data_IF_016084971299
#
_entry.id   IF_016084971299
#
_cell.length_a   1.000
_cell.length_b   1.000
_cell.length_c   1.000
_cell.angle_alpha   90.00
_cell.angle_beta   90.00
_cell.angle_gamma   90.00
#
_symmetry.space_group_name_H-M   'P 1'
#
loop_
_entity.id
_entity.type
_entity.pdbx_description
1 polymer ?
#
# COMPACT_ATOMS: atom_id res chain seq x y z
N UNK A 1 2.20 -1.79 -13.66
CA UNK A 1 3.06 -1.19 -12.06
C UNK A 1 2.69 -0.20 -11.89
N UNK A 2 2.50 0.28 -10.36
CA UNK A 2 2.32 1.49 -9.61
C UNK A 2 3.67 1.88 -9.51
N UNK A 3 3.31 3.63 -9.75
CA UNK A 3 3.87 4.36 -9.11
C UNK A 3 4.03 5.17 -7.89
N UNK A 4 4.58 5.02 -6.91
CA UNK A 4 4.72 5.34 -5.66
C UNK A 4 5.54 6.30 -5.29
N UNK A 5 4.97 7.70 -4.73
CA UNK A 5 5.53 8.71 -4.39
C UNK A 5 5.34 9.02 -2.89
N UNK A 6 5.66 10.19 -2.69
CA UNK A 6 5.07 10.95 -1.21
C UNK A 6 4.53 12.54 -1.52
N UNK A 7 3.85 13.15 -0.29
CA UNK A 7 3.91 14.49 -0.17
C UNK A 7 5.29 15.36 -0.51
N UNK A 8 5.80 16.33 -0.49
CA UNK A 8 6.46 17.02 -0.24
C UNK A 8 7.15 17.22 0.66
N UNK A 9 8.55 17.43 1.07
CA UNK A 9 9.03 17.35 2.43
C UNK A 9 8.72 16.19 3.66
N UNK A 10 8.77 15.33 2.81
CA UNK A 10 8.37 13.36 3.62
C UNK A 10 9.12 13.71 5.01
N UNK A 11 8.33 13.58 6.32
CA UNK A 11 9.36 12.82 7.32
C UNK A 11 9.94 11.60 7.34
N UNK A 12 11.24 11.29 8.13
CA UNK A 12 11.55 10.35 7.80
C UNK A 12 10.98 8.46 8.60
N UNK A 13 10.36 8.60 8.98
CA UNK A 13 9.19 7.86 8.93
C UNK A 13 8.34 7.22 7.81
N UNK A 14 7.81 8.67 6.99
CA UNK A 14 7.19 8.20 6.12
C UNK A 14 7.90 8.32 4.25
N UNK A 15 9.39 8.50 4.59
CA UNK A 15 10.44 8.00 3.44
C UNK A 15 10.23 6.33 3.57
N UNK A 16 10.56 6.01 4.90
CA UNK A 16 10.52 4.41 5.20
C UNK A 16 9.78 3.49 4.87
N UNK A 17 8.37 3.82 5.35
CA UNK A 17 6.99 3.19 4.88
C UNK A 17 7.21 3.11 3.65
N UNK A 18 7.20 4.59 2.56
CA UNK A 18 6.84 4.44 1.22
C UNK A 18 7.75 3.54 0.55
N UNK A 19 9.01 3.59 0.81
CA UNK A 19 9.94 2.55 0.06
C UNK A 19 9.57 1.30 0.69
N UNK A 20 9.37 0.87 1.88
CA UNK A 20 9.33 -0.27 2.23
C UNK A 20 7.70 -0.96 1.62
N UNK A 21 6.71 -0.09 1.22
CA UNK A 21 5.91 -0.47 0.96
C UNK A 21 5.86 -0.89 -0.95
N UNK A 22 6.38 0.20 -1.47
CA UNK A 22 7.13 -0.23 -2.40
C UNK A 22 7.52 -1.44 -2.99
N UNK A 23 8.34 -1.77 -2.16
CA UNK A 23 9.14 -2.98 -2.78
C UNK A 23 8.40 -3.99 -2.10
N UNK A 24 7.70 -3.83 -1.23
CA UNK A 24 6.44 -4.88 -0.90
C UNK A 24 5.70 -5.66 -1.74
N UNK A 25 5.11 -3.98 -2.99
CA UNK A 25 3.81 -4.41 -3.39
C UNK A 25 4.42 -4.63 -5.11
N UNK A 26 5.80 -4.33 -4.99
CA UNK A 26 6.44 -4.14 -6.26
C UNK A 26 6.28 -3.04 -7.38
N UNK A 27 6.17 -2.10 -6.25
CA UNK A 27 5.66 -0.71 -6.90
C UNK A 27 7.04 -0.31 -7.70
N UNK A 28 7.13 0.87 -8.07
CA UNK A 28 8.32 1.52 -8.15
C UNK A 28 8.00 3.17 -7.61
N UNK A 29 9.12 3.27 -6.36
CA UNK A 29 9.52 4.38 -5.35
C UNK A 29 9.92 5.16 -6.47
N UNK A 30 9.49 6.43 -6.55
CA UNK A 30 10.21 7.76 -7.44
C UNK A 30 9.81 9.06 -6.30
N UNK A 31 10.93 9.43 -6.18
CA UNK A 31 10.95 10.70 -4.78
C UNK A 31 10.04 11.95 -5.68
N UNK A 32 9.13 12.68 -5.33
CA UNK A 32 8.58 13.95 -6.08
C UNK A 32 9.86 14.91 -6.66
N UNK A 33 11.13 15.11 -5.63
CA UNK A 33 11.67 16.31 -5.91
C UNK A 33 12.42 16.93 -7.44
N UNK A 34 12.08 16.25 -8.41
CA UNK A 34 13.27 16.55 -9.31
C UNK A 34 12.48 16.66 -10.89
N UNK A 35 11.33 15.97 -10.99
CA UNK A 35 10.62 15.73 -12.04
C UNK A 35 9.01 15.78 -12.33
N UNK A 36 8.77 16.85 -13.51
CA UNK A 36 7.19 16.93 -14.10
C UNK A 36 6.89 15.06 -14.41
N UNK A 37 6.61 14.60 -13.40
CA UNK A 37 6.05 13.27 -13.64
C UNK A 37 4.81 13.09 -14.43
N UNK A 38 4.84 13.31 -15.35
CA UNK A 38 3.54 12.91 -16.22
C UNK A 38 2.56 11.80 -15.74
N UNK A 39 1.73 12.26 -15.09
CA UNK A 39 1.36 10.94 -13.95
C UNK A 39 -0.35 10.88 -15.11
N UNK A 40 -0.29 11.02 -16.43
CA UNK A 40 -1.68 11.41 -16.93
C UNK A 40 -1.80 9.46 -17.50
N UNK A 41 -0.27 8.87 -17.45
CA UNK A 41 -0.66 7.85 -18.02
C UNK A 41 -0.08 6.13 -17.16
N UNK A 42 -0.20 6.82 -15.62
CA UNK A 42 0.33 5.15 -15.18
C UNK A 42 -0.45 5.18 -13.69
N UNK A 43 -0.45 4.65 -12.85
CA UNK A 43 -1.60 3.99 -12.07
C UNK A 43 -0.68 4.84 -11.01
N UNK A 44 -0.72 5.66 -10.30
CA UNK A 44 -0.19 6.13 -9.00
C UNK A 44 -0.62 6.35 -7.68
N UNK A 45 -0.14 5.60 -7.14
CA UNK A 45 -0.33 6.38 -5.55
C UNK A 45 0.90 7.01 -4.60
N UNK A 46 0.22 8.21 -3.91
CA UNK A 46 0.93 9.48 -3.35
C UNK A 46 0.46 8.78 -1.91
N UNK A 47 1.80 8.85 -0.78
CA UNK A 47 1.43 8.57 0.64
C UNK A 47 1.33 9.96 1.00
N UNK A 48 0.94 10.84 2.15
CA UNK A 48 1.01 12.01 2.60
C UNK A 48 0.70 11.21 3.97
N UNK A 49 1.25 12.39 4.71
CA UNK A 49 1.70 12.63 6.24
C UNK A 49 0.96 13.55 7.14
N UNK A 50 0.63 13.31 7.96
CA UNK A 50 0.19 14.04 9.36
C UNK A 50 0.67 13.93 10.67
N UNK A 51 1.25 15.26 11.06
CA UNK A 51 2.52 15.36 12.54
C UNK A 51 3.40 14.62 12.40
N UNK A 52 4.44 14.53 10.86
CA UNK A 52 5.46 13.52 10.62
C UNK A 52 4.97 12.32 10.49
N UNK A 53 3.98 11.62 10.45
CA UNK A 53 3.31 10.17 10.34
C UNK A 53 2.83 9.59 8.97
N UNK A 54 3.10 8.61 8.17
CA UNK A 54 2.29 8.14 7.38
C UNK A 54 0.77 8.23 7.86
N UNK A 55 -0.28 8.80 6.78
CA UNK A 55 -1.72 8.98 7.21
C UNK A 55 -2.50 8.20 6.03
N UNK A 56 -2.33 8.59 5.67
CA UNK A 56 -3.02 8.64 3.85
C UNK A 56 -1.96 7.95 2.47
N UNK A 57 -2.90 7.42 1.66
CA UNK A 57 -2.67 6.72 0.52
C UNK A 57 -3.90 7.15 -0.78
N UNK A 58 -3.37 8.04 -1.68
CA UNK A 58 -3.94 8.63 -2.74
C UNK A 58 -3.94 7.36 -3.81
N UNK A 59 -4.65 6.59 -4.49
CA UNK A 59 -4.40 5.92 -5.15
C UNK A 59 -5.14 6.40 -6.34
N UNK A 60 -4.37 7.10 -7.81
CA UNK A 60 -5.18 7.13 -8.97
C UNK A 60 -4.79 5.98 -9.96
N UNK A 61 -5.81 5.81 -10.23
CA UNK A 61 -5.88 4.17 -11.02
C UNK A 61 -7.14 4.76 -12.84
N UNK A 62 -6.80 4.24 -13.79
CA UNK A 62 -7.79 4.20 -15.02
C UNK A 62 -9.19 3.97 -14.46
N UNK A 63 -10.12 3.34 -12.43
CA UNK A 63 -10.88 3.03 -12.40
C UNK A 63 -11.11 4.26 -11.58
N UNK A 64 -10.63 5.49 -11.57
CA UNK A 64 -10.94 6.50 -10.68
C UNK A 64 -9.91 6.62 -9.26
N UNK A 65 -10.21 7.64 -8.23
CA UNK A 65 -9.36 8.09 -7.35
C UNK A 65 -9.99 7.17 -6.09
N UNK A 66 -8.89 6.54 -5.37
CA UNK A 66 -9.20 5.57 -3.67
C UNK A 66 -8.61 6.09 -2.75
N UNK A 67 -9.04 6.62 -2.04
CA UNK A 67 -8.53 6.90 -0.63
C UNK A 67 -8.20 6.04 0.32
N UNK A 68 -7.32 5.73 1.08
CA UNK A 68 -7.22 4.53 2.25
C UNK A 68 -5.96 5.80 3.47
N UNK A 69 -6.81 5.91 4.77
CA UNK A 69 -6.45 6.53 6.05
C UNK A 69 -5.95 5.01 7.18
N UNK A 70 -4.96 5.27 7.28
CA UNK A 70 -4.95 4.43 8.25
C UNK A 70 -3.78 4.32 9.02
N UNK A 71 -3.02 4.14 10.28
CA UNK A 71 -2.54 3.65 11.28
C UNK A 71 -1.11 2.99 10.50
N UNK A 72 -0.03 3.31 10.82
CA UNK A 72 1.32 2.17 9.92
C UNK A 72 1.85 1.91 11.22
N UNK A 73 2.33 0.80 11.61
CA UNK A 73 3.41 0.05 12.76
C UNK A 73 3.96 -0.84 12.54
N UNK A 74 5.31 -0.94 13.57
CA UNK A 74 6.12 -2.13 13.28
C UNK A 74 6.55 -2.01 11.63
N UNK A 75 7.24 -0.48 11.05
CA UNK A 75 7.83 -1.12 9.80
C UNK A 75 9.48 -1.43 10.46
N UNK A 76 9.80 -2.69 9.32
CA UNK A 76 10.65 -3.40 9.42
C UNK A 76 11.35 -3.17 8.09
N UNK A 77 13.07 -2.95 8.14
CA UNK A 77 13.13 -2.75 6.77
C UNK A 77 14.07 -4.91 6.23
N UNK A 78 13.38 -4.80 5.89
CA UNK A 78 13.92 -6.42 5.43
C UNK A 78 14.25 -6.05 4.06
N UNK A 79 14.92 -6.96 3.19
CA UNK A 79 15.20 -7.05 1.60
C UNK A 79 14.12 -8.10 1.06
N UNK A 80 13.56 -7.69 0.15
CA UNK A 80 12.23 -8.31 -0.01
C UNK A 80 12.54 -8.66 -1.54
N UNK A 81 12.14 -9.71 -2.16
CA UNK A 81 11.98 -10.68 -3.42
C UNK A 81 10.90 -9.66 -5.04
N UNK A 82 10.67 -9.96 -5.80
CA UNK A 82 9.83 -9.52 -6.57
C UNK A 82 8.60 -10.74 -6.53
N UNK A 83 8.43 -11.46 -5.59
CA UNK A 83 7.43 -11.98 -5.59
C UNK A 83 6.00 -11.26 -5.51
N UNK A 84 4.95 -11.80 -6.25
CA UNK A 84 3.27 -10.78 -5.99
C UNK A 84 2.95 -10.44 -4.68
N UNK A 85 2.44 -9.83 -4.28
CA UNK A 85 1.45 -9.81 -2.83
C UNK A 85 0.07 -10.18 -2.94
N UNK A 86 -0.23 -11.26 -2.29
CA UNK A 86 -1.20 -11.74 -2.08
C UNK A 86 -2.34 -11.33 -0.79
N UNK A 87 -3.57 -11.02 -1.16
CA UNK A 87 -4.23 -11.14 0.45
C UNK A 87 -4.90 -12.14 0.65
N UNK A 88 -4.75 -12.33 2.10
CA UNK A 88 -5.45 -13.36 2.58
C UNK A 88 -6.39 -12.36 3.53
N UNK A 89 -7.94 -13.17 3.28
CA UNK A 89 -9.35 -12.82 3.98
C UNK A 89 -10.23 -11.95 2.82
N UNK A 90 -10.89 -11.41 4.01
CA UNK A 90 -11.65 -10.15 3.05
C UNK A 90 -11.56 -8.58 3.27
N UNK A 91 -10.60 -8.14 2.26
CA UNK A 91 -10.62 -6.88 2.80
C UNK A 91 -11.58 -5.77 2.26
N UNK A 92 -12.02 -4.55 2.88
CA UNK A 92 -13.21 -3.88 2.56
C UNK A 92 -13.09 -3.04 1.20
N UNK A 93 -12.30 -3.74 0.55
CA UNK A 93 -11.84 -3.08 -1.34
C UNK A 93 -11.26 -4.24 -2.12
N UNK A 94 -11.32 -4.24 -3.42
CA UNK A 94 -10.66 -4.84 -4.42
C UNK A 94 -9.45 -4.83 -4.40
N UNK A 95 -8.48 -6.24 -3.68
CA UNK A 95 -6.92 -5.71 -3.86
C UNK A 95 -6.27 -5.47 -5.28
N UNK A 96 -6.99 -5.81 -6.04
CA UNK A 96 -6.46 -5.34 -7.73
C UNK A 96 -6.00 -3.97 -7.84
N UNK A 97 -6.55 -2.96 -6.86
CA UNK A 97 -6.17 -1.48 -7.11
C UNK A 97 -5.20 -1.02 -6.39
N UNK A 98 -4.48 -2.27 -5.70
CA UNK A 98 -3.06 -2.53 -4.46
C UNK A 98 -2.37 -3.11 -5.92
N UNK A 99 -2.61 -3.36 -7.28
CA UNK A 99 -1.90 -4.34 -8.29
C UNK A 99 -1.58 -5.81 -7.37
N UNK A 100 -2.26 -6.31 -6.42
CA UNK A 100 -1.92 -7.60 -5.29
C UNK A 100 -3.28 -8.71 -5.85
N UNK A 101 -2.75 -9.99 -5.51
CA UNK A 101 -3.42 -10.95 -6.48
C UNK A 101 -4.81 -11.17 -4.85
N UNK A 102 -5.83 -11.07 -4.88
CA UNK A 102 -7.17 -11.66 -3.89
C UNK A 102 -6.84 -13.64 -3.89
N UNK A 103 -7.61 -14.03 -2.55
CA UNK A 103 -7.27 -14.90 -1.81
C UNK A 103 -7.95 -16.08 -2.61
N UNK A 104 -9.50 -15.28 -3.19
CA UNK A 104 -10.35 -16.15 -3.56
C UNK A 104 -10.07 -16.95 -5.11
N UNK A 105 -8.41 -16.50 -5.49
CA UNK A 105 -7.85 -16.94 -7.16
C UNK A 105 -7.34 -18.59 -5.85
N UNK A 106 -7.51 -19.18 -7.01
CA UNK A 106 -7.08 -20.83 -6.36
C UNK A 106 -5.28 -21.11 -6.76
N UNK A 107 -4.12 -20.98 -6.38
CA UNK A 107 -2.69 -20.76 -6.16
C UNK A 107 -1.92 -22.17 -5.87
N UNK A 108 -1.76 -22.97 -7.01
CA UNK A 108 -0.69 -23.72 -6.96
C UNK A 108 0.45 -23.62 -6.31
N UNK A 109 0.85 -22.35 -5.41
CA UNK A 109 2.30 -22.13 -4.91
C UNK A 109 1.92 -21.85 -3.65
N UNK A 110 2.31 -21.70 -2.63
CA UNK A 110 2.42 -21.08 -1.01
C UNK A 110 3.35 -19.12 -1.81
N UNK A 111 2.39 -18.17 -1.45
CA UNK A 111 3.18 -16.94 -2.00
C UNK A 111 3.82 -16.42 -0.88
N UNK A 112 5.26 -15.91 -1.19
CA UNK A 112 6.07 -15.38 -0.10
C UNK A 112 5.64 -13.76 0.45
N UNK A 113 4.86 -13.62 -0.06
CA UNK A 113 4.24 -12.10 0.47
C UNK A 113 3.31 -12.11 0.62
N UNK A 114 2.35 -12.25 2.12
CA UNK A 114 1.22 -12.40 2.21
C UNK A 114 0.60 -11.32 3.40
N UNK A 115 -0.95 -10.60 2.73
CA UNK A 115 -1.44 -9.40 3.23
C UNK A 115 -2.48 -10.15 4.39
N UNK A 116 -2.45 -10.54 5.35
CA UNK A 116 -3.13 -10.86 5.85
C UNK A 116 -4.78 -9.86 6.67
N UNK A 117 -5.90 -10.21 6.22
CA UNK A 117 -6.93 -8.95 7.12
C UNK A 117 -7.87 -9.96 7.80
N UNK A 118 -7.69 -8.73 8.95
CA UNK A 118 -8.40 -9.24 10.20
C UNK A 118 -9.71 -7.82 9.99
N UNK A 119 -10.98 -8.52 10.72
CA UNK A 119 -11.68 -7.36 11.29
C UNK A 119 -12.04 -7.67 12.41
N UNK A 120 -11.80 -6.67 13.34
CA UNK A 120 -11.35 -6.29 14.79
C UNK A 120 -11.90 -5.27 15.75
N UNK A 121 -13.43 -5.98 16.27
CA UNK A 121 -14.30 -4.88 16.50
C UNK A 121 -14.26 -3.51 16.04
N UNK A 122 -14.82 -3.61 14.45
CA UNK A 122 -15.32 -3.11 13.04
C UNK A 122 -14.41 -2.16 12.58
N UNK A 123 -13.16 -2.45 13.01
CA UNK A 123 -11.87 -1.99 12.42
C UNK A 123 -11.22 -3.17 11.76
N UNK A 124 -10.75 -2.57 10.44
CA UNK A 124 -9.89 -3.64 9.25
C UNK A 124 -8.03 -3.28 9.90
N UNK A 125 -7.58 -4.61 9.66
CA UNK A 125 -6.19 -4.56 10.37
C UNK A 125 -5.75 -5.30 9.03
N UNK A 126 -4.26 -4.88 8.19
CA UNK A 126 -3.58 -5.53 7.57
C UNK A 126 -2.57 -5.45 7.70
N UNK A 127 -2.02 -7.54 8.31
CA UNK A 127 -0.73 -7.44 8.49
C UNK A 127 0.42 -7.92 7.11
N UNK A 128 1.36 -7.60 6.81
CA UNK A 128 1.77 -7.28 5.91
C UNK A 128 3.20 -8.41 6.33
N UNK A 129 3.24 -9.53 5.55
CA UNK A 129 4.26 -10.55 5.92
C UNK A 129 4.89 -11.29 4.68
N UNK A 130 6.57 -11.43 5.01
CA UNK A 130 7.11 -11.83 3.68
C UNK A 130 7.97 -13.14 4.64
N UNK A 131 7.31 -14.71 3.82
CA UNK A 131 8.50 -15.54 4.52
C UNK A 131 7.87 -15.77 5.86
N UNK A 132 6.52 -15.34 6.57
CA UNK A 132 6.44 -15.51 8.04
C UNK A 132 6.70 -14.55 8.80
N UNK A 133 7.53 -13.56 8.49
CA UNK A 133 8.02 -12.06 9.03
C UNK A 133 7.04 -11.04 9.26
N UNK A 134 6.88 -10.56 9.87
CA UNK A 134 6.00 -9.29 9.92
C UNK A 134 6.81 -8.20 9.00
N UNK A 135 6.54 -7.35 7.95
CA UNK A 135 7.43 -6.33 7.54
C UNK A 135 6.70 -4.79 7.93
N UNK A 136 5.26 -4.88 8.34
CA UNK A 136 4.31 -4.04 8.89
C UNK A 136 3.06 -4.11 8.97
N UNK A 137 2.35 -3.16 9.58
CA UNK A 137 1.00 -3.49 10.31
C UNK A 137 -0.20 -2.24 9.91
N UNK A 138 -0.98 -2.16 8.93
CA UNK A 138 -1.69 -1.36 8.76
C UNK A 138 -2.81 -1.25 9.59
N UNK A 139 -3.72 -0.14 10.61
CA UNK A 139 -5.21 -0.10 10.64
C UNK A 139 -5.79 0.58 9.99
N UNK A 140 -6.94 0.58 9.09
CA UNK A 140 -7.76 1.18 8.36
C UNK A 140 -8.47 2.01 9.51
N UNK A 141 -8.76 3.67 9.31
CA UNK A 141 -9.81 3.82 9.90
C UNK A 141 -10.26 4.58 8.85
N UNK A 142 -10.19 4.57 7.57
CA UNK A 142 -11.29 5.01 6.26
C UNK A 142 -10.69 4.72 4.77
N UNK A 143 -11.96 3.95 4.15
CA UNK A 143 -11.32 3.69 2.78
C UNK A 143 -12.86 4.26 1.86
N UNK A 144 -12.43 4.48 0.54
CA UNK A 144 -13.22 4.69 -0.75
C UNK A 144 -12.76 5.45 -1.80
N UNK A 145 -13.97 5.31 -2.82
CA UNK A 145 -13.36 6.06 -4.14
C UNK A 145 -13.51 7.36 -3.69
N UNK A 146 -12.57 8.53 -3.89
CA UNK A 146 -12.91 9.50 -3.82
C UNK A 146 -13.54 10.24 -5.05
N UNK A 147 -14.47 10.99 -4.29
CA UNK A 147 -16.07 11.11 -5.38
C UNK A 147 -15.33 12.77 -6.14
N UNK A 148 -14.88 12.71 -7.70
CA UNK A 148 -15.06 14.18 -7.95
C UNK A 148 -15.96 14.62 -7.44
N UNK A 149 -15.78 15.96 -6.99
CA UNK A 149 -16.49 17.39 -6.30
C UNK A 149 -16.56 18.00 -7.55
#
# INVERSE_FOLDING_TARGET
MMLLTTSRKPGRKTRTFAKVLASFMNWKYGSRGKSGLNFSEKKVAVIEERNGNPRLIRITTQSGRYIMEFNVSNINRIKLDSSPAVFFGNPPFDPKILEAIPTRIRMNFDPDKKIFVKKIRGAYFLDFRYRGVSVFRLRLLKWGKENES
#
